data_IF_160264896995
#
_entry.id   IF_160264896995
#
_cell.length_a   1.000
_cell.length_b   1.000
_cell.length_c   1.000
_cell.angle_alpha   90.00
_cell.angle_beta   90.00
_cell.angle_gamma   90.00
#
_symmetry.space_group_name_H-M   'P 1'
#
loop_
_entity.id
_entity.type
_entity.pdbx_description
1 polymer ?
#
# COMPACT_ATOMS: atom_id res chain seq x y z
N UNK A 1 16.20 61.21 -7.39
CA UNK A 1 16.72 60.00 -7.16
C UNK A 1 15.32 59.16 -6.79
N UNK A 2 14.89 58.32 -7.48
CA UNK A 2 14.53 57.56 -7.43
C UNK A 2 14.94 55.63 -7.08
N UNK A 3 14.59 55.66 -5.50
CA UNK A 3 15.08 54.05 -5.03
C UNK A 3 13.89 53.18 -5.92
N UNK A 4 14.63 52.11 -6.30
CA UNK A 4 13.58 51.00 -6.49
C UNK A 4 13.88 50.01 -6.06
N UNK A 5 12.90 49.43 -5.26
CA UNK A 5 12.71 48.47 -3.97
C UNK A 5 12.32 47.27 -4.50
N UNK A 6 13.21 46.26 -4.89
CA UNK A 6 13.36 44.91 -5.78
C UNK A 6 12.75 44.00 -4.81
N UNK A 7 11.48 43.82 -4.81
CA UNK A 7 10.74 42.33 -4.17
C UNK A 7 11.34 41.56 -4.66
N UNK A 8 11.82 40.77 -3.38
CA UNK A 8 11.94 39.24 -3.48
C UNK A 8 10.85 38.85 -3.00
N UNK A 9 10.17 37.77 -4.26
CA UNK A 9 9.28 37.03 -4.10
C UNK A 9 9.58 35.80 -3.65
N UNK A 10 10.00 35.29 -2.13
CA UNK A 10 10.09 33.70 -1.89
C UNK A 10 8.60 32.64 -2.48
N UNK A 11 8.98 32.35 -3.33
CA UNK A 11 8.69 30.81 -3.62
C UNK A 11 8.74 30.01 -2.53
N UNK A 12 7.61 29.73 -1.42
CA UNK A 12 7.85 28.69 -0.73
C UNK A 12 7.40 27.89 -1.32
N UNK A 13 8.19 26.66 -1.88
CA UNK A 13 7.69 25.43 -2.51
C UNK A 13 7.01 24.86 -1.32
N UNK A 14 5.86 24.10 -1.93
CA UNK A 14 4.27 23.14 -0.88
C UNK A 14 5.52 21.95 -1.32
N UNK A 15 5.40 21.76 0.05
CA UNK A 15 6.22 20.36 0.35
C UNK A 15 4.89 19.20 -0.64
N UNK A 16 5.88 18.25 -1.72
CA UNK A 16 5.33 17.41 -2.04
C UNK A 16 4.49 16.71 -1.43
N UNK A 17 2.99 16.50 -1.42
CA UNK A 17 2.08 15.47 -0.75
C UNK A 17 2.50 14.04 -1.53
N UNK A 18 3.40 13.44 -0.41
CA UNK A 18 3.91 11.99 -0.13
C UNK A 18 2.21 11.34 -0.56
N UNK A 19 2.56 10.49 -1.91
CA UNK A 19 1.55 9.56 -2.43
C UNK A 19 1.96 9.48 -3.71
N UNK A 20 0.96 8.52 -4.71
CA UNK A 20 1.26 8.26 -6.42
C UNK A 20 1.18 9.78 -7.01
N UNK A 21 1.69 9.08 -7.83
CA UNK A 21 1.64 10.47 -9.51
C UNK A 21 0.16 9.77 -9.73
N UNK A 22 -0.09 10.64 -11.09
CA UNK A 22 -1.15 9.93 -11.94
C UNK A 22 -0.91 8.58 -12.72
N UNK A 23 -0.10 8.82 -13.00
CA UNK A 23 0.29 7.47 -13.90
C UNK A 23 0.06 6.45 -12.64
N UNK A 24 0.71 6.35 -11.82
CA UNK A 24 0.81 4.96 -10.77
C UNK A 24 -0.98 5.18 -10.45
N UNK A 25 -1.34 6.14 -10.07
CA UNK A 25 -2.77 6.13 -9.26
C UNK A 25 -3.70 5.14 -11.06
N UNK A 26 -3.15 5.35 -12.01
CA UNK A 26 -4.20 4.60 -13.24
C UNK A 26 -3.43 3.49 -13.21
N UNK A 27 -2.41 3.24 -13.09
CA UNK A 27 -1.88 1.69 -13.24
C UNK A 27 -2.36 0.93 -11.79
N UNK A 28 -2.25 1.29 -10.94
CA UNK A 28 -2.79 0.74 -9.63
C UNK A 28 -4.28 0.66 -10.09
N UNK A 29 -5.11 1.37 -10.11
CA UNK A 29 -6.89 0.89 -10.70
C UNK A 29 -7.24 0.36 -12.00
N UNK A 30 -5.90 0.17 -12.64
CA UNK A 30 -6.15 -1.19 -13.77
C UNK A 30 -5.68 -2.20 -13.63
N UNK A 31 -4.84 -2.44 -12.92
CA UNK A 31 -4.27 -3.42 -12.24
C UNK A 31 -5.01 -4.82 -11.36
N UNK A 32 -5.30 -5.87 -11.58
CA UNK A 32 -6.10 -6.93 -10.92
C UNK A 32 -5.33 -6.88 -9.73
N UNK A 33 -3.74 -7.26 -9.78
CA UNK A 33 -3.05 -7.87 -8.28
C UNK A 33 -1.97 -6.60 -8.65
N UNK A 34 -1.17 -7.06 -7.32
CA UNK A 34 0.37 -6.04 -6.97
C UNK A 34 1.26 -7.69 -6.72
N UNK A 35 2.27 -7.15 -6.86
CA UNK A 35 3.34 -8.11 -6.13
C UNK A 35 4.74 -7.38 -5.46
N UNK A 36 3.89 -7.92 -3.99
CA UNK A 36 4.86 -7.33 -2.93
C UNK A 36 6.34 -7.89 -2.77
N UNK A 37 6.99 -7.74 -2.59
CA UNK A 37 8.53 -7.87 -2.08
C UNK A 37 8.44 -7.19 -0.64
N UNK A 38 8.94 -7.95 0.34
CA UNK A 38 9.58 -7.32 1.74
C UNK A 38 10.74 -7.56 1.83
N UNK A 39 12.07 -6.23 2.70
CA UNK A 39 13.22 -6.53 2.87
C UNK A 39 13.58 -7.70 3.60
N UNK A 40 14.16 -8.86 3.40
CA UNK A 40 14.80 -9.87 4.43
C UNK A 40 16.02 -9.39 5.35
N UNK A 41 16.01 -9.93 6.26
CA UNK A 41 17.41 -9.70 7.54
C UNK A 41 18.90 -9.59 6.24
N UNK A 42 19.06 -10.21 5.33
CA UNK A 42 20.13 -9.91 4.39
C UNK A 42 20.02 -8.67 4.03
N UNK A 43 19.03 -7.80 4.00
CA UNK A 43 18.87 -6.94 2.92
C UNK A 43 18.51 -7.11 1.57
N UNK A 44 18.37 -8.19 1.28
CA UNK A 44 17.63 -8.79 -0.38
C UNK A 44 16.19 -8.47 -0.05
N UNK A 45 15.66 -8.83 -1.68
CA UNK A 45 14.16 -8.75 -1.48
C UNK A 45 13.64 -9.99 -1.63
N UNK A 46 12.89 -10.60 -0.88
CA UNK A 46 12.23 -11.44 -0.58
C UNK A 46 11.86 -11.86 -1.92
N UNK A 47 10.95 -13.13 -2.29
CA UNK A 47 9.76 -13.65 -3.74
C UNK A 47 9.00 -12.91 -3.59
N UNK A 48 8.81 -12.25 -4.90
CA UNK A 48 7.25 -11.59 -4.93
C UNK A 48 5.66 -12.51 -4.68
N UNK A 49 5.15 -11.62 -3.98
CA UNK A 49 3.84 -12.02 -3.43
C UNK A 49 2.83 -12.13 -4.17
N UNK A 50 1.99 -12.46 -5.06
CA UNK A 50 0.55 -12.21 -5.83
C UNK A 50 0.10 -11.92 -4.77
N UNK A 51 -0.91 -10.56 -4.54
CA UNK A 51 -2.08 -10.13 -3.15
C UNK A 51 -2.78 -9.37 -4.02
N UNK A 52 -4.01 -9.64 -3.37
CA UNK A 52 -5.11 -8.65 -3.83
C UNK A 52 -4.66 -7.48 -3.15
N UNK A 53 -5.58 -6.10 -3.76
CA UNK A 53 -4.92 -4.91 -2.79
C UNK A 53 -6.55 -3.85 -2.85
N UNK A 54 -6.39 -3.04 -1.83
CA UNK A 54 -6.73 -1.81 -2.01
C UNK A 54 -6.26 -0.28 -1.30
N UNK A 55 -6.22 0.34 -2.53
CA UNK A 55 -5.98 1.60 -2.35
C UNK A 55 -7.03 2.79 -1.92
N UNK A 56 -6.27 3.64 -1.10
CA UNK A 56 -6.82 4.67 0.00
C UNK A 56 -5.85 5.43 0.13
N UNK A 57 -6.41 6.83 0.25
CA UNK A 57 -5.35 7.91 0.68
C UNK A 57 -4.09 7.64 -0.04
N UNK A 58 -3.94 7.49 -1.17
CA UNK A 58 -2.42 7.41 -0.99
C UNK A 58 -1.74 6.23 -0.87
N UNK A 59 -2.28 5.05 -0.36
CA UNK A 59 -1.63 4.05 0.46
C UNK A 59 -2.26 3.11 -0.23
N UNK A 60 -1.45 1.78 -0.62
CA UNK A 60 -1.66 0.74 -0.66
C UNK A 60 -1.78 -0.13 0.66
N UNK A 61 -3.14 -0.97 0.42
CA UNK A 61 -3.58 -1.66 1.87
C UNK A 61 -3.97 -3.29 1.35
N UNK A 62 -3.46 -4.06 2.26
CA UNK A 62 -3.58 -5.80 1.88
C UNK A 62 -3.75 -6.27 3.24
N UNK A 63 -4.70 -7.47 3.10
CA UNK A 63 -5.04 -7.92 4.10
C UNK A 63 -4.57 -9.19 4.34
N UNK A 64 -3.94 -9.52 5.24
CA UNK A 64 -3.00 -11.18 5.59
C UNK A 64 -3.46 -11.59 6.87
N UNK A 65 -2.26 -12.36 6.78
CA UNK A 65 -2.38 -13.49 8.62
C UNK A 65 -1.32 -12.49 8.93
N UNK A 66 -1.55 -12.35 10.29
CA UNK A 66 -0.34 -12.27 11.39
C UNK A 66 1.04 -12.70 11.49
N UNK A 67 1.00 -13.76 11.03
CA UNK A 67 1.98 -14.72 10.97
C UNK A 67 2.78 -14.57 9.29
N UNK A 68 2.14 -14.26 8.65
CA UNK A 68 2.83 -13.77 7.56
C UNK A 68 4.54 -13.32 7.35
N UNK A 69 5.31 -13.81 6.63
CA UNK A 69 6.45 -13.41 6.31
C UNK A 69 6.82 -11.84 6.63
N UNK A 70 5.87 -11.32 6.04
CA UNK A 70 5.63 -9.60 5.86
C UNK A 70 5.50 -8.81 6.95
N UNK A 71 4.65 -9.38 7.94
CA UNK A 71 4.27 -9.05 9.03
C UNK A 71 5.13 -9.25 10.36
N UNK A 72 6.33 -10.59 9.59
CA UNK A 72 6.85 -10.30 11.15
C UNK A 72 8.32 -9.78 10.72
N UNK A 73 8.80 -9.26 9.22
CA UNK A 73 9.73 -8.79 8.73
C UNK A 73 9.06 -7.04 9.54
N UNK A 74 7.61 -6.58 8.93
CA UNK A 74 7.91 -4.90 9.92
C UNK A 74 7.67 -4.99 11.17
N UNK A 75 7.26 -6.00 11.83
CA UNK A 75 7.50 -6.00 13.26
C UNK A 75 8.93 -6.13 13.69
N UNK A 76 10.09 -6.62 13.12
CA UNK A 76 11.39 -6.48 13.34
C UNK A 76 12.01 -5.39 12.81
N UNK A 77 11.34 -4.51 12.39
CA UNK A 77 11.51 -2.97 11.96
C UNK A 77 11.48 -3.32 10.51
N UNK A 78 12.11 -3.88 9.94
CA UNK A 78 12.45 -4.01 8.26
C UNK A 78 10.78 -3.80 7.77
N UNK A 79 10.68 -2.53 7.65
CA UNK A 79 9.42 -2.00 6.84
C UNK A 79 9.33 -1.58 5.54
N UNK A 80 10.62 -1.63 4.56
CA UNK A 80 11.12 -1.75 3.16
C UNK A 80 10.22 -2.59 2.51
N UNK A 81 9.14 -1.83 1.60
CA UNK A 81 8.74 -3.27 0.57
C UNK A 81 8.88 -3.15 -0.75
N UNK A 82 9.07 -3.44 -1.51
CA UNK A 82 8.72 -3.34 -3.26
C UNK A 82 7.63 -4.03 -3.82
N UNK A 83 6.57 -2.83 -4.28
CA UNK A 83 5.31 -3.65 -5.39
C UNK A 83 5.13 -3.16 -6.51
N UNK A 84 5.27 -4.34 -7.36
CA UNK A 84 5.32 -4.10 -8.75
C UNK A 84 3.78 -4.41 -9.08
N UNK A 85 3.18 -3.20 -9.82
CA UNK A 85 1.64 -3.37 -10.59
C UNK A 85 1.71 -4.10 -11.42
N UNK A 86 0.52 -4.81 -11.46
CA UNK A 86 -0.03 -5.66 -12.09
C UNK A 86 0.49 -6.72 -12.79
N UNK A 87 1.69 -6.89 -12.84
CA UNK A 87 2.56 -7.83 -12.99
C UNK A 87 3.97 -8.36 -12.16
N UNK A 88 4.71 -9.01 -11.94
CA UNK A 88 6.05 -9.17 -11.61
C UNK A 88 6.88 -8.25 -11.59
N UNK A 89 7.45 -8.18 -12.92
CA UNK A 89 8.19 -7.22 -13.97
C UNK A 89 7.54 -5.82 -14.23
N UNK A 90 6.19 -5.59 -13.64
CA UNK A 90 5.69 -4.52 -14.15
C UNK A 90 6.28 -3.26 -13.21
N UNK A 91 5.84 -1.98 -13.18
CA UNK A 91 6.16 -0.73 -12.83
C UNK A 91 5.77 -0.85 -11.26
N UNK A 92 7.39 -0.41 -10.94
CA UNK A 92 6.93 -0.63 -9.33
C UNK A 92 7.76 0.46 -8.51
N UNK A 93 7.40 0.41 -7.65
CA UNK A 93 7.94 1.53 -6.22
C UNK A 93 8.35 0.82 -5.03
N UNK A 94 8.72 1.45 -4.02
CA UNK A 94 9.52 1.15 -3.29
C UNK A 94 8.37 2.19 -2.21
N UNK A 95 8.14 0.99 -1.19
CA UNK A 95 7.17 1.93 0.23
C UNK A 95 7.91 1.31 1.56
N UNK A 96 7.06 1.82 2.74
CA UNK A 96 7.11 1.27 3.76
C UNK A 96 5.79 1.02 4.62
N UNK A 97 6.13 -0.40 4.79
CA UNK A 97 4.14 -1.28 5.29
C UNK A 97 4.76 -0.73 6.92
N UNK A 98 3.49 -0.90 7.45
CA UNK A 98 2.97 -0.73 8.71
C UNK A 98 1.70 -2.04 9.01
N UNK A 99 1.78 -2.51 10.06
CA UNK A 99 0.44 -3.27 10.31
C UNK A 99 -0.50 -1.99 11.04
N UNK A 100 -1.54 -2.15 10.72
CA UNK A 100 -2.79 -1.35 10.87
C UNK A 100 -3.26 -2.16 11.48
N UNK A 101 -4.86 -1.45 12.23
CA UNK A 101 -5.79 -1.65 12.62
C UNK A 101 -6.76 -0.34 12.86
N UNK A 102 -7.97 -0.48 11.56
CA UNK A 102 -8.50 0.26 10.70
C UNK A 102 -9.84 0.09 10.70
N UNK A 103 -10.80 0.05 11.74
CA UNK A 103 -12.18 -0.70 11.12
C UNK A 103 -12.68 -0.09 10.01
N UNK A 104 -12.60 1.50 9.48
CA UNK A 104 -13.02 2.23 8.90
C UNK A 104 -12.42 1.92 6.90
N UNK A 105 -11.30 1.16 7.00
CA UNK A 105 -10.30 0.99 5.91
C UNK A 105 -10.66 -0.55 5.83
N UNK A 106 -11.03 -1.53 6.54
CA UNK A 106 -11.71 -2.55 6.71
C UNK A 106 -12.86 -3.45 5.66
N UNK A 107 -13.55 -2.08 6.51
CA UNK A 107 -15.12 -2.44 5.60
C UNK A 107 -14.93 -1.28 3.98
N UNK A 108 -14.29 -0.55 4.05
CA UNK A 108 -14.19 -0.19 2.36
C UNK A 108 -13.25 -1.32 1.45
N UNK A 109 -12.16 -1.96 1.81
CA UNK A 109 -11.59 -2.96 1.22
C UNK A 109 -12.50 -4.07 0.92
N UNK A 110 -12.95 -4.79 1.91
CA UNK A 110 -13.84 -5.86 1.74
C UNK A 110 -14.97 -5.33 0.77
N UNK A 111 -15.82 -4.17 0.87
CA UNK A 111 -16.87 -3.44 -0.19
C UNK A 111 -15.75 -3.56 -1.53
N UNK A 112 -14.74 -3.03 -1.71
CA UNK A 112 -13.76 -3.18 -3.23
C UNK A 112 -13.49 -4.34 -3.63
N UNK A 113 -12.92 -5.62 -2.51
CA UNK A 113 -13.07 -6.75 -2.88
C UNK A 113 -13.74 -7.47 -3.53
N UNK A 114 -15.16 -7.24 -2.91
CA UNK A 114 -16.27 -7.51 -3.56
C UNK A 114 -16.81 -7.30 -4.76
N UNK A 115 -16.01 -5.85 -5.34
CA UNK A 115 -16.43 -5.40 -6.88
C UNK A 115 -15.53 -5.93 -7.77
N UNK A 116 -13.92 -5.86 -7.19
CA UNK A 116 -12.62 -6.33 -8.03
C UNK A 116 -12.60 -7.66 -8.29
N UNK A 117 -13.27 -8.62 -7.08
CA UNK A 117 -12.50 -10.00 -7.48
C UNK A 117 -14.04 -10.60 -6.78
N UNK A 118 -15.06 -10.62 -7.87
CA UNK A 118 -16.29 -11.14 -7.11
C UNK A 118 -16.07 -12.80 -7.16
N UNK A 119 -15.57 -13.58 -7.95
CA UNK A 119 -15.79 -14.89 -7.87
C UNK A 119 -14.93 -15.20 -6.55
N UNK A 120 -14.22 -14.63 -6.48
CA UNK A 120 -13.13 -15.11 -5.35
C UNK A 120 -13.21 -14.85 -4.03
N UNK A 121 -13.96 -13.31 -3.58
CA UNK A 121 -14.29 -12.39 -2.35
C UNK A 121 -15.99 -13.74 -1.95
N UNK A 122 -16.72 -14.29 -3.14
CA UNK A 122 -17.64 -15.27 -2.42
C UNK A 122 -16.70 -16.31 -1.81
N UNK A 123 -16.01 -16.92 -1.98
CA UNK A 123 -15.21 -17.69 -1.95
C UNK A 123 -14.50 -17.57 -0.04
N UNK A 124 -14.10 -16.65 -0.31
CA UNK A 124 -13.43 -15.29 0.99
C UNK A 124 -13.64 -14.71 1.86
N UNK A 125 -15.06 -14.12 1.75
CA UNK A 125 -16.01 -13.00 2.60
C UNK A 125 -15.46 -13.41 3.99
N UNK A 126 -16.39 -14.47 4.45
CA UNK A 126 -16.42 -14.86 5.73
C UNK A 126 -15.39 -14.65 6.23
N UNK A 127 -14.09 -15.28 5.80
CA UNK A 127 -13.10 -15.74 6.28
C UNK A 127 -11.77 -14.07 6.64
N UNK A 128 -12.68 -13.46 5.65
CA UNK A 128 -11.87 -11.56 6.05
C UNK A 128 -12.67 -11.33 6.91
N UNK A 129 -14.22 -11.63 6.45
CA UNK A 129 -14.77 -10.72 7.96
C UNK A 129 -14.75 -11.22 9.30
N UNK A 130 -14.62 -12.67 9.75
CA UNK A 130 -14.07 -13.40 11.24
C UNK A 130 -12.95 -12.61 11.50
N UNK A 131 -11.88 -12.71 10.07
CA UNK A 131 -10.18 -12.85 10.41
C UNK A 131 -10.07 -11.01 11.08
N UNK A 132 -10.70 -10.63 10.66
CA UNK A 132 -10.53 -8.72 11.27
C UNK A 132 -11.07 -8.49 12.54
N UNK A 133 -12.22 -9.06 13.04
CA UNK A 133 -12.98 -9.43 14.00
C UNK A 133 -12.16 -9.97 15.51
N UNK A 134 -10.98 -10.90 14.94
CA UNK A 134 -10.37 -12.09 15.90
C UNK A 134 -9.06 -11.75 15.99
N UNK A 135 -8.96 -11.14 14.84
CA UNK A 135 -7.44 -10.84 14.79
C UNK A 135 -6.67 -11.73 13.97
N UNK A 136 -7.07 -12.42 13.30
CA UNK A 136 -6.45 -13.23 12.71
C UNK A 136 -6.31 -13.07 11.19
N UNK A 137 -6.30 -11.98 10.58
CA UNK A 137 -6.67 -11.31 9.71
C UNK A 137 -6.15 -9.79 10.25
N UNK A 138 -5.15 -9.35 9.68
CA UNK A 138 -4.52 -7.96 9.93
C UNK A 138 -4.06 -7.14 8.61
N UNK A 139 -4.50 -5.50 8.50
CA UNK A 139 -4.62 -5.11 7.37
C UNK A 139 -2.77 -4.43 7.80
N UNK A 140 -1.76 -4.70 6.30
CA UNK A 140 -0.75 -3.66 5.97
C UNK A 140 -0.79 -2.68 5.04
N UNK A 141 -0.38 -1.59 5.53
CA UNK A 141 -0.49 -0.44 5.20
C UNK A 141 0.70 -0.14 4.24
N UNK A 142 0.76 0.25 2.91
CA UNK A 142 2.24 0.71 2.36
C UNK A 142 1.94 2.05 2.03
N UNK A 143 2.85 2.88 2.53
CA UNK A 143 2.33 4.80 1.84
C UNK A 143 4.18 4.50 0.91
N UNK A 144 3.86 5.11 -0.24
CA UNK A 144 5.33 5.26 -0.87
C UNK A 144 6.08 6.33 -0.39
N UNK A 145 7.45 5.85 -0.51
CA UNK A 145 8.65 6.71 -0.27
C UNK A 145 9.05 7.52 -0.90
#
# INVERSE_FOLDING_TARGET
MRTLALATALLTAAPALAGFSAEQEKQLADATYVYVQSERKSGEWSTPAEIWFFVDGGTVYVGTRPGSWRVKRIKAGRTKARIAIGKVDGPAFEANGAVASDAAIETKMMAAYAKKYPDGWKKHEQSFRDGFKTGERVLVAYTPR
#
